data_IF_139124896739
#
_entry.id   IF_139124896739
#
_cell.length_a   1.000
_cell.length_b   1.000
_cell.length_c   1.000
_cell.angle_alpha   90.00
_cell.angle_beta   90.00
_cell.angle_gamma   90.00
#
_symmetry.space_group_name_H-M   'P 1'
#
loop_
_entity.id
_entity.type
_entity.pdbx_description
1 polymer ?
#
# COMPACT_ATOMS: atom_id res chain seq x y z
N UNK A 1 -39.39 -27.27 66.87
CA UNK A 1 -40.86 -28.09 65.54
C UNK A 1 -41.05 -26.58 65.11
N UNK A 2 -40.55 -26.42 63.64
CA UNK A 2 -41.31 -25.71 62.79
C UNK A 2 -41.79 -24.55 62.57
N UNK A 3 -41.38 -23.81 61.65
CA UNK A 3 -42.27 -22.55 61.09
C UNK A 3 -43.56 -22.55 60.96
N UNK A 4 -44.11 -20.92 60.57
CA UNK A 4 -44.37 -20.87 58.92
C UNK A 4 -44.54 -19.22 59.28
N UNK A 5 -43.99 -18.30 58.14
CA UNK A 5 -43.70 -18.28 56.79
C UNK A 5 -44.52 -17.05 56.10
N UNK A 6 -44.30 -16.34 55.37
CA UNK A 6 -44.52 -15.25 54.39
C UNK A 6 -44.64 -13.84 54.67
N UNK A 7 -44.09 -12.60 53.61
CA UNK A 7 -44.13 -12.85 52.15
C UNK A 7 -43.42 -11.13 51.90
N UNK A 8 -42.36 -10.61 51.38
CA UNK A 8 -42.20 -9.66 50.65
C UNK A 8 -41.63 -9.58 49.34
N UNK A 9 -42.23 -9.01 48.68
CA UNK A 9 -42.26 -8.67 47.33
C UNK A 9 -41.16 -8.11 46.85
N UNK A 10 -40.42 -7.86 45.71
CA UNK A 10 -39.51 -7.32 44.90
C UNK A 10 -40.25 -7.34 43.65
N UNK A 11 -39.81 -6.44 42.70
CA UNK A 11 -40.37 -6.17 41.62
C UNK A 11 -39.75 -6.98 40.30
N UNK A 12 -40.32 -7.04 39.21
CA UNK A 12 -40.36 -8.26 38.16
C UNK A 12 -39.28 -7.44 37.02
N UNK A 13 -38.20 -8.66 36.97
CA UNK A 13 -36.68 -8.47 35.55
C UNK A 13 -37.73 -8.99 34.79
N UNK A 14 -37.29 -7.43 33.88
CA UNK A 14 -37.64 -7.12 32.22
C UNK A 14 -36.57 -8.33 31.30
N UNK A 15 -36.60 -10.02 31.91
CA UNK A 15 -35.48 -10.78 30.81
C UNK A 15 -36.16 -11.75 30.10
N UNK A 16 -37.35 -11.43 29.44
CA UNK A 16 -37.80 -12.59 28.69
C UNK A 16 -38.36 -12.03 27.58
N UNK A 17 -38.04 -12.22 26.04
CA UNK A 17 -38.02 -12.62 24.37
C UNK A 17 -37.13 -12.69 23.86
N UNK A 18 -36.21 -13.74 23.91
CA UNK A 18 -35.83 -14.60 22.98
C UNK A 18 -36.82 -15.00 22.12
N UNK A 19 -36.55 -14.99 20.73
CA UNK A 19 -37.22 -16.15 20.07
C UNK A 19 -36.24 -16.99 19.75
N UNK A 20 -36.50 -18.27 19.93
CA UNK A 20 -35.95 -19.38 20.20
C UNK A 20 -35.51 -19.82 18.44
N UNK A 21 -34.38 -19.41 17.89
CA UNK A 21 -33.77 -19.65 17.04
C UNK A 21 -32.58 -20.87 17.10
N UNK A 22 -32.87 -22.20 16.86
CA UNK A 22 -32.54 -23.25 17.73
C UNK A 22 -31.10 -23.52 17.06
N UNK A 23 -30.94 -24.25 18.72
CA UNK A 23 -29.63 -24.76 18.89
C UNK A 23 -28.61 -25.75 17.64
N UNK A 24 -29.10 -25.54 16.66
CA UNK A 24 -28.97 -26.41 15.56
C UNK A 24 -27.35 -25.98 14.72
N UNK A 25 -27.18 -24.74 14.77
CA UNK A 25 -25.82 -23.98 14.22
C UNK A 25 -24.46 -24.56 15.11
N UNK A 26 -24.32 -24.95 16.45
CA UNK A 26 -23.35 -25.26 16.43
C UNK A 26 -22.20 -26.69 16.00
N UNK A 27 -23.64 -27.56 15.62
CA UNK A 27 -23.14 -28.91 15.02
C UNK A 27 -22.69 -28.91 13.39
N UNK A 28 -22.40 -27.88 12.62
CA UNK A 28 -22.43 -27.72 11.54
C UNK A 28 -21.08 -26.77 11.07
N UNK A 29 -20.04 -26.60 12.39
CA UNK A 29 -18.96 -26.10 11.85
C UNK A 29 -18.16 -27.29 11.31
N UNK A 30 -18.64 -28.47 10.78
CA UNK A 30 -17.59 -29.29 10.10
C UNK A 30 -17.84 -29.81 9.07
N UNK A 31 -18.65 -28.88 8.21
CA UNK A 31 -20.14 -29.68 7.24
C UNK A 31 -20.05 -28.58 5.98
N UNK A 32 -19.08 -27.37 6.16
CA UNK A 32 -19.21 -26.18 4.98
C UNK A 32 -17.99 -26.10 3.86
N UNK A 33 -18.02 -26.10 2.75
CA UNK A 33 -17.82 -26.58 1.56
C UNK A 33 -16.81 -25.99 1.11
N UNK A 34 -15.82 -24.32 2.20
CA UNK A 34 -15.24 -23.95 1.95
C UNK A 34 -13.61 -24.41 2.84
N UNK A 35 -14.29 -24.99 3.96
CA UNK A 35 -12.43 -25.32 4.62
C UNK A 35 -12.21 -26.60 3.47
N UNK A 36 -11.88 -26.57 2.15
CA UNK A 36 -11.02 -27.45 1.42
C UNK A 36 -9.59 -27.42 1.80
N UNK A 37 -8.54 -28.33 2.38
CA UNK A 37 -7.66 -28.76 2.81
C UNK A 37 -6.61 -27.59 2.15
N UNK A 38 -5.78 -26.94 2.98
CA UNK A 38 -4.11 -26.56 2.50
C UNK A 38 -3.56 -27.30 2.14
N UNK A 39 -2.46 -26.89 1.35
CA UNK A 39 -1.43 -28.15 1.25
C UNK A 39 -0.79 -28.06 2.22
N UNK A 40 -0.19 -29.46 2.75
CA UNK A 40 0.42 -29.78 3.66
C UNK A 40 1.40 -28.74 4.45
N UNK A 41 1.40 -28.62 5.36
CA UNK A 41 3.13 -28.06 6.27
C UNK A 41 4.17 -28.98 5.44
N UNK A 42 5.53 -28.28 5.46
CA UNK A 42 7.03 -29.35 5.62
C UNK A 42 6.98 -30.52 5.98
N UNK A 43 6.12 -30.04 7.26
CA UNK A 43 6.17 -31.65 8.20
C UNK A 43 5.31 -32.58 7.99
N UNK A 44 4.26 -32.37 6.84
CA UNK A 44 2.95 -33.80 6.93
C UNK A 44 2.01 -33.28 7.78
N UNK A 45 1.82 -32.15 8.53
CA UNK A 45 0.96 -32.01 9.62
C UNK A 45 -0.33 -31.30 8.58
N UNK A 46 -1.41 -31.48 8.51
CA UNK A 46 -2.63 -30.87 8.07
C UNK A 46 -2.28 -29.40 8.34
N UNK A 47 -3.22 -28.71 7.92
CA UNK A 47 -3.39 -27.14 8.13
C UNK A 47 -4.39 -27.28 9.59
N UNK A 48 -3.99 -26.01 10.14
CA UNK A 48 -4.98 -26.08 11.64
C UNK A 48 -6.74 -25.56 10.26
N UNK A 49 -6.91 -26.75 10.79
CA UNK A 49 -8.72 -26.69 10.19
C UNK A 49 -9.48 -25.32 10.82
N UNK A 50 -9.18 -24.77 11.92
CA UNK A 50 -9.99 -23.52 12.53
C UNK A 50 -9.39 -23.50 14.21
N UNK A 51 -9.16 -22.26 14.48
CA UNK A 51 -9.25 -21.89 15.70
C UNK A 51 -10.29 -22.15 17.06
N UNK A 52 -11.21 -22.41 16.13
CA UNK A 52 -12.17 -22.06 17.44
C UNK A 52 -13.03 -20.97 17.59
N UNK A 53 -12.08 -19.91 17.49
CA UNK A 53 -12.63 -18.52 17.04
C UNK A 53 -12.51 -17.79 16.19
N UNK A 54 -13.53 -17.22 15.24
CA UNK A 54 -14.02 -16.88 14.15
C UNK A 54 -13.33 -15.40 13.81
N UNK A 55 -12.56 -14.57 15.12
CA UNK A 55 -12.05 -13.76 14.32
C UNK A 55 -10.45 -13.84 14.44
N UNK A 56 -9.95 -15.31 15.19
CA UNK A 56 -8.42 -15.39 14.75
C UNK A 56 -8.66 -16.12 13.10
N UNK A 57 -9.77 -16.59 12.93
CA UNK A 57 -9.86 -17.24 11.73
C UNK A 57 -9.87 -16.28 10.48
N UNK A 58 -10.44 -15.62 11.00
CA UNK A 58 -10.52 -14.15 9.92
C UNK A 58 -9.27 -13.82 9.93
N UNK A 59 -8.05 -13.88 11.35
CA UNK A 59 -7.11 -13.47 11.30
C UNK A 59 -5.99 -14.23 10.79
N UNK A 60 -6.28 -14.95 10.29
CA UNK A 60 -4.66 -16.25 10.22
C UNK A 60 -5.40 -16.47 9.16
N UNK A 61 -6.34 -16.99 8.54
CA UNK A 61 -6.68 -17.63 7.15
C UNK A 61 -6.78 -16.49 5.62
N UNK A 62 -6.76 -15.37 6.02
CA UNK A 62 -6.76 -14.63 5.17
C UNK A 62 -5.56 -14.06 4.78
N UNK A 63 -4.82 -14.57 3.26
CA UNK A 63 -3.79 -14.63 2.66
C UNK A 63 -3.89 -13.75 1.37
N UNK A 64 -2.61 -12.91 1.40
CA UNK A 64 -2.80 -11.94 -0.38
C UNK A 64 -3.65 -12.79 -1.50
N UNK A 65 -3.55 -14.39 -1.33
CA UNK A 65 -4.46 -14.93 -2.86
C UNK A 65 -5.48 -15.27 -2.00
N UNK A 66 -6.17 -15.00 -0.89
CA UNK A 66 -7.58 -15.43 -0.56
C UNK A 66 -8.84 -15.31 -1.53
N UNK A 67 -9.77 -15.45 -1.73
CA UNK A 67 -10.84 -15.74 -3.21
C UNK A 67 -11.49 -14.64 -2.38
N UNK A 68 -12.11 -13.62 -3.18
CA UNK A 68 -13.25 -12.84 -2.23
C UNK A 68 -14.85 -13.50 -1.39
N UNK A 69 -14.92 -14.52 -2.11
CA UNK A 69 -15.95 -15.01 -1.28
C UNK A 69 -15.55 -16.00 0.15
N UNK A 70 -14.50 -16.40 0.34
CA UNK A 70 -14.18 -16.88 1.68
C UNK A 70 -13.76 -15.61 2.44
N UNK A 71 -13.44 -14.61 1.78
CA UNK A 71 -13.05 -13.16 2.84
C UNK A 71 -14.40 -12.77 2.81
N UNK A 72 -14.96 -12.45 2.59
CA UNK A 72 -16.33 -12.34 2.64
C UNK A 72 -17.18 -13.28 4.31
N UNK A 73 -17.04 -14.31 3.58
CA UNK A 73 -17.96 -15.35 4.15
C UNK A 73 -16.89 -15.11 6.12
N UNK A 74 -15.75 -15.32 5.97
CA UNK A 74 -15.17 -15.26 7.35
C UNK A 74 -15.35 -14.06 8.17
N UNK A 75 -15.17 -12.82 7.11
CA UNK A 75 -15.82 -11.34 7.83
C UNK A 75 -17.17 -11.23 8.13
N UNK A 76 -17.83 -12.39 7.55
CA UNK A 76 -19.10 -12.18 8.22
C UNK A 76 -19.46 -12.97 9.45
N UNK A 77 -18.61 -14.41 9.44
CA UNK A 77 -18.44 -15.06 10.73
C UNK A 77 -17.80 -14.32 11.90
N UNK A 78 -16.87 -13.73 11.79
CA UNK A 78 -16.22 -12.70 12.32
C UNK A 78 -16.90 -11.56 13.07
N UNK A 79 -17.75 -11.04 12.13
CA UNK A 79 -18.54 -10.44 12.67
C UNK A 79 -19.73 -10.05 13.66
N UNK A 80 -20.28 -11.40 13.23
CA UNK A 80 -21.14 -12.18 14.03
C UNK A 80 -20.77 -12.46 14.92
N UNK A 81 -19.53 -13.07 15.67
CA UNK A 81 -18.64 -13.20 16.95
C UNK A 81 -18.57 -11.88 17.47
N UNK A 82 -18.06 -10.97 17.18
CA UNK A 82 -17.42 -9.80 18.24
C UNK A 82 -16.94 -8.83 16.93
N UNK A 83 -18.00 -7.95 16.48
CA UNK A 83 -17.77 -6.99 15.99
C UNK A 83 -16.67 -5.36 15.92
N UNK A 84 -16.85 -5.53 17.45
CA UNK A 84 -15.48 -4.44 17.61
C UNK A 84 -14.50 -4.91 17.35
N UNK A 85 -14.47 -6.07 17.82
CA UNK A 85 -12.46 -6.95 17.61
C UNK A 85 -12.62 -7.25 16.09
N UNK A 86 -13.31 -7.33 15.43
CA UNK A 86 -13.17 -7.86 13.79
C UNK A 86 -12.73 -6.37 13.33
N UNK A 87 -13.26 -4.94 13.40
CA UNK A 87 -13.02 -3.85 13.34
C UNK A 87 -11.71 -3.37 13.70
N UNK A 88 -10.86 -4.15 15.23
CA UNK A 88 -9.76 -3.42 14.88
C UNK A 88 -8.84 -4.44 14.12
N UNK A 89 -9.43 -5.67 14.02
CA UNK A 89 -8.50 -6.76 12.90
C UNK A 89 -8.22 -5.80 11.63
N UNK A 90 -9.10 -5.22 11.01
CA UNK A 90 -9.16 -4.77 9.42
C UNK A 90 -8.37 -4.33 9.24
N UNK A 91 -7.32 -2.81 10.22
CA UNK A 91 -6.15 -2.20 9.53
C UNK A 91 -5.22 -3.22 9.53
N UNK A 92 -5.32 -4.20 10.70
CA UNK A 92 -4.06 -4.97 10.82
C UNK A 92 -3.74 -6.10 9.42
N UNK A 93 -5.15 -5.87 8.75
CA UNK A 93 -5.14 -6.93 7.75
C UNK A 93 -4.49 -6.21 6.11
N UNK A 94 -5.00 -4.66 6.52
CA UNK A 94 -4.37 -3.64 5.57
C UNK A 94 -2.71 -3.87 5.70
N UNK A 95 -2.08 -3.85 6.34
CA UNK A 95 -0.54 -4.39 6.73
C UNK A 95 -0.03 -5.68 6.46
N UNK A 96 -1.12 -6.48 6.66
CA UNK A 96 -0.72 -8.00 5.73
C UNK A 96 -0.94 -7.87 4.65
N UNK A 97 -2.40 -7.79 3.64
CA UNK A 97 -2.67 -7.97 2.75
C UNK A 97 -2.75 -6.83 1.73
N UNK A 98 -2.53 -5.68 2.12
CA UNK A 98 -2.50 -4.64 1.19
C UNK A 98 -3.39 -4.56 0.32
N UNK A 99 -3.51 -4.48 -1.09
CA UNK A 99 -4.53 -4.28 -1.87
C UNK A 99 -5.46 -4.82 -2.00
N UNK A 100 -5.81 -6.03 -1.27
CA UNK A 100 -7.13 -6.71 -1.32
C UNK A 100 -8.19 -6.22 -0.08
N UNK A 101 -7.68 -5.21 1.05
CA UNK A 101 -8.40 -3.89 0.98
C UNK A 101 -9.21 -3.18 0.13
N UNK A 102 -8.49 -3.14 -0.70
CA UNK A 102 -9.57 -2.08 -1.72
C UNK A 102 -10.17 -3.07 -2.51
N UNK A 103 -10.28 -4.41 -2.57
CA UNK A 103 -11.43 -5.35 -3.26
C UNK A 103 -12.56 -5.49 -2.13
N UNK A 104 -12.54 -5.32 -0.65
CA UNK A 104 -13.62 -5.34 0.34
C UNK A 104 -14.48 -4.16 0.02
N UNK A 105 -13.83 -2.83 0.18
CA UNK A 105 -14.34 -1.70 -0.60
C UNK A 105 -14.94 -1.45 -1.69
N UNK A 106 -14.46 -2.17 -3.19
CA UNK A 106 -14.71 -2.11 -4.41
C UNK A 106 -15.35 -3.40 -4.28
N UNK A 107 -16.82 -3.90 -3.93
CA UNK A 107 -16.94 -5.46 -3.90
C UNK A 107 -17.14 -5.75 -5.37
N UNK A 108 -16.75 -6.75 -5.64
CA UNK A 108 -16.91 -7.82 -6.79
C UNK A 108 -15.62 -7.15 -8.40
N UNK A 109 -14.72 -7.51 -7.95
CA UNK A 109 -13.96 -7.80 -8.97
C UNK A 109 -14.09 -9.14 -9.47
N UNK A 110 -14.92 -9.61 -10.62
CA UNK A 110 -14.78 -11.07 -11.28
C UNK A 110 -13.19 -11.23 -12.28
N UNK A 111 -12.38 -11.88 -11.55
CA UNK A 111 -11.46 -11.40 -12.38
C UNK A 111 -11.68 -13.07 -13.17
N UNK A 112 -11.84 -12.87 -14.17
CA UNK A 112 -11.72 -13.90 -15.53
C UNK A 112 -10.11 -14.77 -15.24
N UNK A 113 -9.47 -15.93 -15.05
CA UNK A 113 -8.55 -16.36 -15.38
C UNK A 113 -7.86 -16.07 -17.03
N UNK A 114 -7.56 -15.11 -17.46
CA UNK A 114 -6.79 -15.03 -18.86
C UNK A 114 -5.59 -15.65 -19.00
N UNK A 115 -5.54 -16.18 -20.03
CA UNK A 115 -4.61 -17.71 -20.71
C UNK A 115 -3.36 -17.25 -20.34
N UNK A 116 -3.03 -16.16 -20.11
CA UNK A 116 -1.51 -15.25 -20.45
C UNK A 116 0.08 -16.09 -19.57
N UNK A 117 -0.82 -16.35 -18.29
CA UNK A 117 0.42 -17.33 -17.35
C UNK A 117 1.16 -18.42 -17.87
N UNK A 118 0.97 -18.91 -19.09
CA UNK A 118 1.77 -20.22 -19.77
C UNK A 118 3.29 -19.53 -20.08
N UNK A 119 3.12 -18.55 -20.66
CA UNK A 119 3.91 -17.97 -21.83
C UNK A 119 4.91 -17.04 -20.86
N UNK A 120 5.09 -16.38 -19.80
CA UNK A 120 5.76 -15.71 -18.56
C UNK A 120 7.35 -15.93 -17.90
N UNK A 121 7.60 -17.96 -18.63
CA UNK A 121 8.81 -17.99 -18.24
C UNK A 121 9.60 -18.02 -19.06
N UNK A 122 9.63 -18.20 -20.63
CA UNK A 122 10.30 -17.90 -21.62
C UNK A 122 10.70 -17.07 -22.34
N UNK A 123 9.36 -15.62 -22.02
CA UNK A 123 9.91 -14.38 -22.28
C UNK A 123 11.15 -13.72 -21.54
N UNK A 124 11.18 -14.18 -20.20
CA UNK A 124 11.97 -12.96 -19.11
C UNK A 124 13.40 -13.33 -19.62
N UNK A 125 13.80 -14.52 -19.45
CA UNK A 125 15.56 -14.99 -19.96
C UNK A 125 16.31 -13.90 -20.80
N UNK A 126 14.98 -13.64 -22.65
CA UNK A 126 15.58 -13.13 -23.41
C UNK A 126 15.55 -11.51 -23.26
N UNK A 127 14.37 -11.06 -22.38
CA UNK A 127 14.33 -9.69 -22.16
C UNK A 127 15.40 -9.15 -21.17
N UNK A 128 16.00 -9.71 -20.22
CA UNK A 128 16.25 -9.38 -19.38
C UNK A 128 17.99 -9.54 -19.77
N UNK A 129 18.39 -10.30 -20.38
CA UNK A 129 19.85 -10.46 -21.20
C UNK A 129 19.40 -9.23 -22.20
N UNK A 130 18.72 -8.84 -23.14
CA UNK A 130 18.78 -7.28 -23.70
C UNK A 130 18.88 -5.92 -22.92
N UNK A 131 18.38 -6.12 -21.25
CA UNK A 131 18.50 -5.25 -20.61
C UNK A 131 20.07 -4.80 -19.79
N UNK A 132 20.38 -5.70 -19.71
CA UNK A 132 20.95 -5.89 -19.16
C UNK A 132 22.55 -5.36 -20.56
N UNK A 133 22.52 -5.84 -21.27
CA UNK A 133 23.27 -4.98 -22.34
C UNK A 133 23.30 -3.91 -22.71
N UNK A 134 22.10 -3.46 -22.80
CA UNK A 134 21.86 -1.46 -23.09
C UNK A 134 22.27 -1.15 -21.76
N UNK A 135 22.39 -1.39 -20.55
CA UNK A 135 22.66 -0.89 -19.08
C UNK A 135 23.84 -0.74 -19.50
N UNK A 136 24.93 -2.32 -19.47
CA UNK A 136 26.35 -2.06 -19.62
C UNK A 136 26.73 -0.83 -20.97
N UNK A 137 26.05 -0.86 -22.03
CA UNK A 137 26.62 0.14 -22.66
C UNK A 137 26.10 1.48 -22.52
N UNK A 138 25.08 1.81 -21.63
CA UNK A 138 25.02 3.17 -21.30
C UNK A 138 25.86 3.48 -20.86
N UNK A 139 26.44 2.81 -19.39
CA UNK A 139 27.40 2.61 -18.24
C UNK A 139 28.66 3.49 -18.72
N UNK A 140 29.24 2.49 -19.78
CA UNK A 140 30.29 2.86 -20.96
C UNK A 140 30.16 4.02 -21.19
N UNK A 141 29.08 4.25 -21.35
CA UNK A 141 28.97 5.87 -22.50
C UNK A 141 29.35 6.95 -21.33
N UNK A 142 28.66 6.44 -20.20
CA UNK A 142 28.80 7.69 -18.97
C UNK A 142 30.15 7.82 -18.46
N UNK A 143 30.90 6.74 -18.36
CA UNK A 143 32.08 6.60 -17.80
C UNK A 143 33.18 7.45 -18.46
N UNK A 144 32.85 7.79 -19.98
CA UNK A 144 34.08 8.47 -20.57
C UNK A 144 33.66 9.60 -20.64
N UNK A 145 32.67 10.46 -20.40
CA UNK A 145 32.31 11.86 -20.09
C UNK A 145 32.80 12.54 -18.27
N UNK A 146 33.43 11.98 -17.84
CA UNK A 146 33.79 12.15 -16.54
C UNK A 146 34.86 12.22 -15.60
N UNK A 147 35.79 12.50 -16.41
CA UNK A 147 37.44 11.99 -15.69
C UNK A 147 38.44 13.50 -16.04
N UNK A 148 39.04 14.07 -15.05
CA UNK A 148 39.76 14.98 -14.97
C UNK A 148 41.27 15.33 -15.92
N UNK A 149 42.14 16.30 -16.30
CA UNK A 149 42.78 16.33 -17.08
C UNK A 149 44.18 16.27 -16.31
N UNK A 150 44.94 15.07 -16.21
CA UNK A 150 46.49 15.40 -16.36
C UNK A 150 47.36 14.18 -16.63
N UNK A 151 48.01 14.42 -17.60
CA UNK A 151 49.87 13.92 -17.70
C UNK A 151 50.30 12.55 -17.75
N UNK A 152 50.55 11.71 -18.50
CA UNK A 152 51.84 10.95 -18.65
C UNK A 152 51.69 10.57 -19.99
N UNK A 153 53.34 10.21 -20.00
CA UNK A 153 53.90 10.65 -21.13
C UNK A 153 53.46 9.64 -22.92
N UNK A 154 53.51 10.08 -23.66
CA UNK A 154 53.72 9.30 -25.30
C UNK A 154 54.10 8.11 -25.33
N UNK A 155 53.26 7.09 -25.53
CA UNK A 155 53.73 5.39 -26.12
C UNK A 155 53.04 5.70 -27.35
N UNK A 156 53.20 5.20 -28.55
CA UNK A 156 52.81 5.50 -30.11
C UNK A 156 51.20 5.17 -30.30
N UNK A 157 50.72 5.86 -30.86
CA UNK A 157 49.22 5.67 -31.08
C UNK A 157 49.57 4.56 -32.41
N UNK A 158 49.11 3.57 -31.69
CA UNK A 158 48.61 2.34 -32.49
C UNK A 158 46.99 2.37 -33.30
N UNK A 159 47.42 2.96 -34.26
CA UNK A 159 45.78 3.38 -35.25
C UNK A 159 44.88 2.48 -35.19
N UNK A 160 43.78 2.94 -34.13
CA UNK A 160 42.87 1.78 -34.28
C UNK A 160 42.30 1.95 -35.62
N UNK A 161 41.58 0.79 -36.36
CA UNK A 161 41.02 0.82 -37.89
C UNK A 161 39.88 1.99 -37.82
N UNK A 162 40.00 3.16 -38.75
CA UNK A 162 38.74 3.96 -38.68
C UNK A 162 37.87 2.91 -38.63
N UNK A 163 36.84 3.24 -38.30
CA UNK A 163 35.46 2.73 -38.71
C UNK A 163 34.66 2.74 -39.61
N UNK A 164 34.43 1.90 -40.83
CA UNK A 164 34.50 2.33 -42.38
C UNK A 164 32.42 2.89 -42.11
N UNK A 165 32.44 3.88 -42.65
CA UNK A 165 31.30 4.41 -43.04
C UNK A 165 30.28 3.53 -43.00
N UNK A 166 29.06 3.38 -41.80
CA UNK A 166 28.23 2.46 -42.70
C UNK A 166 27.11 3.09 -44.07
N UNK A 167 26.75 1.85 -44.67
CA UNK A 167 26.06 2.60 -45.62
C UNK A 167 24.76 3.26 -45.27
N UNK A 168 24.94 4.64 -46.09
CA UNK A 168 23.84 5.64 -45.63
C UNK A 168 22.10 5.05 -45.65
N UNK A 169 22.01 4.09 -46.57
CA UNK A 169 20.96 3.16 -46.73
C UNK A 169 20.39 2.52 -45.34
N UNK A 170 21.45 1.91 -44.79
CA UNK A 170 21.24 0.52 -43.90
C UNK A 170 21.25 2.15 -42.61
N UNK A 171 21.57 3.18 -42.17
CA UNK A 171 21.21 4.23 -41.49
C UNK A 171 19.84 4.99 -41.76
N UNK A 172 18.79 5.01 -42.73
CA UNK A 172 18.20 5.54 -42.78
C UNK A 172 16.97 4.38 -43.07
N UNK A 173 17.49 3.18 -43.18
CA UNK A 173 16.55 2.03 -42.66
C UNK A 173 16.47 1.84 -41.56
N UNK A 174 17.32 2.01 -40.22
CA UNK A 174 17.25 1.99 -39.05
C UNK A 174 16.46 3.13 -38.28
N UNK A 175 16.67 4.14 -38.77
CA UNK A 175 16.02 6.12 -38.63
C UNK A 175 14.46 5.50 -38.97
N UNK A 176 14.03 5.37 -40.05
CA UNK A 176 12.41 4.85 -40.04
C UNK A 176 11.98 4.04 -38.96
N UNK A 177 12.67 2.79 -38.46
CA UNK A 177 12.30 1.69 -37.67
C UNK A 177 12.28 1.93 -36.15
N UNK A 178 13.04 3.07 -36.14
CA UNK A 178 13.54 3.94 -34.76
C UNK A 178 11.83 4.73 -34.44
N UNK A 179 11.95 5.27 -35.89
CA UNK A 179 10.25 6.51 -35.96
C UNK A 179 8.96 5.41 -35.83
N UNK A 180 9.22 4.09 -36.35
CA UNK A 180 7.59 3.23 -36.40
C UNK A 180 7.58 2.79 -35.01
N UNK A 181 9.03 2.58 -34.20
CA UNK A 181 9.26 2.00 -32.63
C UNK A 181 8.43 3.35 -31.80
N UNK A 182 9.01 4.21 -31.88
CA UNK A 182 8.40 5.46 -31.22
C UNK A 182 6.86 6.06 -31.26
N UNK A 183 6.38 5.77 -32.95
CA UNK A 183 4.77 5.95 -33.07
C UNK A 183 4.09 5.24 -32.55
N UNK A 184 4.56 3.96 -32.36
CA UNK A 184 3.93 2.67 -31.61
C UNK A 184 4.06 2.81 -30.02
N UNK A 185 5.00 3.00 -29.43
CA UNK A 185 5.38 3.73 -28.40
C UNK A 185 4.41 4.75 -27.95
N UNK A 186 4.14 6.18 -28.77
CA UNK A 186 2.78 6.76 -28.33
C UNK A 186 1.90 6.36 -29.09
N UNK A 187 1.37 5.89 -29.31
CA UNK A 187 -0.05 4.80 -29.66
C UNK A 187 -0.06 3.95 -28.29
N UNK A 188 0.64 3.20 -27.92
CA UNK A 188 0.31 2.19 -26.58
C UNK A 188 0.08 3.23 -25.41
N UNK A 189 0.73 4.26 -25.31
CA UNK A 189 1.16 4.92 -23.86
C UNK A 189 -0.36 6.04 -24.18
N UNK A 190 -1.04 5.98 -25.59
CA UNK A 190 -2.16 6.52 -25.48
C UNK A 190 -3.20 5.80 -24.96
N UNK A 191 -3.41 4.59 -25.55
CA UNK A 191 -4.42 3.83 -25.14
C UNK A 191 -4.03 3.46 -23.64
N UNK A 192 -3.20 3.16 -23.31
CA UNK A 192 -2.97 3.04 -21.35
C UNK A 192 -2.86 3.98 -20.62
N UNK A 193 -3.32 5.68 -20.84
CA UNK A 193 -3.76 6.43 -20.53
C UNK A 193 -4.99 6.18 -20.87
N UNK A 194 -5.98 6.05 -21.75
CA UNK A 194 -7.63 5.92 -21.54
C UNK A 194 -7.76 5.11 -20.72
N UNK A 195 -7.50 3.53 -20.88
CA UNK A 195 -7.67 2.57 -20.05
C UNK A 195 -7.70 2.68 -18.90
N UNK A 196 -6.60 3.64 -18.30
CA UNK A 196 -6.18 4.43 -16.87
C UNK A 196 -7.64 5.13 -16.36
N UNK A 197 -7.59 6.14 -17.45
CA UNK A 197 -8.84 7.32 -17.07
C UNK A 197 -10.00 6.48 -17.44
N UNK A 198 -10.58 5.27 -18.21
CA UNK A 198 -11.91 4.94 -18.29
C UNK A 198 -11.98 4.02 -16.55
N UNK A 199 -10.70 3.19 -16.01
CA UNK A 199 -11.04 3.04 -14.76
C UNK A 199 -10.89 3.75 -13.55
N UNK A 200 -10.69 5.50 -14.01
CA UNK A 200 -10.61 6.13 -12.78
C UNK A 200 -12.18 6.58 -12.47
N UNK A 201 -13.04 6.65 -13.77
CA UNK A 201 -14.33 6.69 -14.37
C UNK A 201 -15.42 5.64 -13.41
N UNK A 202 -15.10 4.49 -13.87
CA UNK A 202 -15.67 3.49 -13.38
C UNK A 202 -15.51 4.01 -11.86
N UNK A 203 -13.94 3.68 -11.05
CA UNK A 203 -14.14 3.83 -9.18
C UNK A 203 -14.96 4.82 -9.06
N UNK A 204 -15.29 6.42 -9.52
CA UNK A 204 -15.69 7.11 -9.31
C UNK A 204 -17.28 7.11 -9.38
N UNK A 205 -17.75 6.56 -10.54
CA UNK A 205 -19.00 5.94 -10.24
C UNK A 205 -19.29 5.34 -9.33
N UNK A 206 -19.02 4.25 -9.30
CA UNK A 206 -19.13 2.98 -8.14
C UNK A 206 -19.15 3.62 -6.54
N UNK A 207 -18.17 4.75 -6.25
CA UNK A 207 -18.15 5.36 -4.79
C UNK A 207 -19.29 5.89 -5.00
N UNK A 208 -19.88 7.01 -5.67
CA UNK A 208 -20.74 7.28 -5.89
C UNK A 208 -22.20 6.73 -5.57
N UNK A 209 -22.46 5.67 -6.89
CA UNK A 209 -23.27 5.38 -7.03
C UNK A 209 -23.28 4.45 -5.17
N UNK A 210 -21.93 3.74 -4.48
CA UNK A 210 -22.71 3.14 -3.50
C UNK A 210 -23.03 4.37 -2.31
N UNK A 211 -22.25 5.32 -1.70
CA UNK A 211 -22.50 6.63 -0.89
C UNK A 211 -23.89 6.79 -1.11
N UNK A 212 -24.83 6.77 -2.17
CA UNK A 212 -25.78 7.71 -2.49
C UNK A 212 -26.73 5.74 -1.76
N UNK A 213 -26.80 4.91 -2.59
CA UNK A 213 -27.72 3.59 -2.33
C UNK A 213 -27.65 3.25 -1.16
N UNK A 214 -26.43 3.00 -0.63
CA UNK A 214 -25.70 1.94 0.75
C UNK A 214 -25.59 3.17 2.01
N UNK A 215 -26.65 3.34 3.20
CA UNK A 215 -26.78 4.14 3.97
C UNK A 215 -25.40 3.47 5.03
N UNK A 216 -25.07 2.64 5.02
CA UNK A 216 -23.69 2.00 6.38
C UNK A 216 -22.74 2.56 5.56
N UNK A 217 -22.48 2.92 4.37
CA UNK A 217 -21.48 2.89 3.39
C UNK A 217 -21.14 4.33 3.86
N UNK A 218 -22.41 5.54 3.34
CA UNK A 218 -22.20 6.64 3.65
C UNK A 218 -21.88 7.10 5.18
N UNK A 219 -22.46 6.34 6.13
CA UNK A 219 -22.33 6.85 7.57
C UNK A 219 -20.43 6.38 7.99
N UNK A 220 -20.26 5.36 7.49
CA UNK A 220 -19.31 5.49 7.75
C UNK A 220 -17.59 5.90 6.95
N UNK A 221 -18.40 6.20 5.90
CA UNK A 221 -17.52 7.07 5.43
C UNK A 221 -17.76 8.70 5.38
N UNK A 222 -18.80 8.66 6.07
CA UNK A 222 -18.52 10.29 6.78
C UNK A 222 -18.15 10.35 8.00
N UNK A 223 -18.20 9.37 9.16
CA UNK A 223 -17.50 9.21 9.98
C UNK A 223 -15.99 9.39 10.23
N UNK A 224 -15.61 8.60 9.01
CA UNK A 224 -13.97 8.39 8.95
C UNK A 224 -13.54 9.70 8.40
N UNK A 225 -14.18 10.51 7.60
CA UNK A 225 -13.53 11.78 6.76
C UNK A 225 -14.37 12.95 8.35
N UNK A 226 -14.80 12.74 8.79
CA UNK A 226 -14.75 13.77 10.67
C UNK A 226 -13.62 13.26 11.01
N UNK A 227 -13.59 12.33 11.76
CA UNK A 227 -12.76 11.93 12.14
C UNK A 227 -11.01 12.51 11.87
N UNK A 228 -10.88 12.16 10.39
CA UNK A 228 -9.77 12.40 9.71
C UNK A 228 -9.44 13.94 10.08
N UNK A 229 -10.39 14.48 9.91
CA UNK A 229 -10.18 16.50 9.66
C UNK A 229 -10.37 16.60 11.04
N UNK A 230 -11.09 16.29 12.52
CA UNK A 230 -10.25 16.67 13.54
C UNK A 230 -9.24 16.49 13.88
N UNK A 231 -8.43 14.92 13.33
CA UNK A 231 -7.49 14.95 14.49
C UNK A 231 -6.27 15.99 12.96
N UNK A 232 -6.51 15.73 12.15
CA UNK A 232 -5.89 16.97 11.26
C UNK A 232 -5.50 18.32 11.62
N UNK A 233 -6.79 18.60 11.72
CA UNK A 233 -6.90 19.94 12.75
C UNK A 233 -6.14 20.05 13.89
N UNK A 234 -6.36 19.24 14.68
CA UNK A 234 -5.78 19.06 15.96
C UNK A 234 -4.12 18.68 15.80
N UNK A 235 -4.09 18.36 14.69
CA UNK A 235 -2.02 18.47 14.68
C UNK A 235 -1.77 19.88 14.13
N UNK A 236 -2.29 20.58 13.45
CA UNK A 236 -1.83 21.82 12.63
C UNK A 236 -1.75 22.89 14.10
N UNK A 237 -2.37 22.67 15.05
CA UNK A 237 -2.41 23.43 16.21
C UNK A 237 -1.06 23.89 16.97
N UNK A 238 0.23 24.68 16.93
CA UNK A 238 1.37 24.72 17.21
C UNK A 238 1.58 24.36 18.82
N UNK A 239 0.90 24.04 19.72
CA UNK A 239 0.63 23.44 20.70
C UNK A 239 0.83 22.51 21.49
N UNK A 240 0.63 21.40 20.18
CA UNK A 240 0.46 19.99 20.12
C UNK A 240 2.06 19.56 20.38
N UNK A 241 2.74 18.64 21.27
CA UNK A 241 3.62 18.15 21.77
C UNK A 241 3.98 17.18 20.54
N UNK A 242 2.64 16.31 20.40
CA UNK A 242 2.61 14.91 19.96
C UNK A 242 1.90 14.95 18.50
N UNK A 243 2.84 14.85 17.93
CA UNK A 243 1.26 14.53 16.18
C UNK A 243 1.55 13.48 16.53
N UNK A 244 -0.34 13.56 15.69
CA UNK A 244 -1.12 11.90 15.57
C UNK A 244 -0.44 11.34 13.73
N UNK A 245 -0.94 10.53 14.04
CA UNK A 245 -0.03 9.60 12.52
C UNK A 245 -1.48 9.81 11.59
N UNK A 246 -2.11 10.46 12.20
CA UNK A 246 -3.24 10.94 10.97
C UNK A 246 -2.93 11.53 9.65
N UNK A 247 -2.00 12.28 9.40
CA UNK A 247 -1.09 12.68 8.39
C UNK A 247 -0.75 11.80 7.53
N UNK A 248 0.07 10.37 8.70
CA UNK A 248 0.59 9.47 7.98
C UNK A 248 0.04 8.28 6.78
N UNK A 249 -1.32 8.38 7.49
CA UNK A 249 -2.48 7.25 7.01
C UNK A 249 -3.72 8.06 5.68
N UNK A 250 -3.84 8.81 6.31
CA UNK A 250 -4.88 10.15 5.93
C UNK A 250 -4.41 10.16 3.71
N UNK A 251 -5.41 9.36 2.78
CA UNK A 251 -4.49 9.42 1.57
C UNK A 251 -4.17 10.45 0.95
N UNK A 252 -2.99 10.59 -0.12
CA UNK A 252 -2.65 11.50 -0.87
C UNK A 252 -3.99 11.85 -1.91
N UNK A 253 -3.76 12.87 -2.34
CA UNK A 253 -4.53 13.40 -3.83
C UNK A 253 -4.53 12.32 -4.81
N UNK A 254 -5.40 11.59 -5.32
CA UNK A 254 -5.31 10.88 -6.35
C UNK A 254 -4.65 9.66 -6.26
N UNK A 255 -4.23 9.26 -5.15
CA UNK A 255 -4.05 7.92 -4.81
C UNK A 255 -5.04 6.68 -4.93
N UNK A 256 -4.64 5.40 -5.30
CA UNK A 256 -5.40 4.74 -5.46
C UNK A 256 -6.92 4.51 -4.36
N UNK A 257 -6.41 4.84 -3.36
CA UNK A 257 -7.46 4.75 -2.30
C UNK A 257 -8.31 6.24 -2.71
N UNK A 258 -7.93 7.00 -2.66
CA UNK A 258 -8.58 8.86 -3.32
C UNK A 258 -9.67 8.26 -4.61
N UNK A 259 -8.75 7.40 -5.47
CA UNK A 259 -9.89 7.28 -6.92
C UNK A 259 -11.06 6.36 -6.48
N UNK A 260 -10.89 5.39 -5.26
CA UNK A 260 -11.76 4.80 -5.32
C UNK A 260 -12.90 5.04 -4.33
N UNK A 261 -12.57 5.60 -2.98
CA UNK A 261 -13.44 6.52 -1.77
C UNK A 261 -13.90 7.60 -2.18
N UNK A 262 -12.95 8.37 -3.19
CA UNK A 262 -13.59 9.91 -3.03
C UNK A 262 -13.14 10.55 -2.00
N UNK A 263 -11.94 10.18 -0.92
CA UNK A 263 -12.60 10.45 0.49
C UNK A 263 -12.00 11.99 1.62
N UNK A 264 -10.61 11.86 -0.19
CA UNK A 264 -9.72 13.36 0.38
C UNK A 264 -10.79 14.61 0.05
N UNK A 265 -11.90 14.30 -0.89
CA UNK A 265 -12.96 15.75 -0.97
C UNK A 265 -14.00 15.49 0.12
N UNK A 266 -14.35 14.35 0.67
CA UNK A 266 -14.69 15.17 1.96
C UNK A 266 -14.35 15.29 3.66
N UNK A 267 -13.48 15.08 3.27
CA UNK A 267 -11.87 15.70 4.59
C UNK A 267 -11.53 17.22 4.07
N UNK A 268 -11.64 17.21 3.11
CA UNK A 268 -11.15 18.45 2.36
C UNK A 268 -12.27 19.48 2.77
N UNK A 269 -13.23 19.31 2.36
CA UNK A 269 -14.54 20.11 2.94
C UNK A 269 -15.07 20.28 4.06
N UNK A 270 -15.04 19.23 5.16
CA UNK A 270 -14.67 19.49 6.42
C UNK A 270 -13.51 20.31 7.28
N UNK A 271 -12.59 20.17 6.53
CA UNK A 271 -10.88 21.01 6.90
C UNK A 271 -11.49 22.54 6.68
N UNK A 272 -11.81 22.76 5.27
CA UNK A 272 -12.09 24.17 4.73
C UNK A 272 -13.28 24.10 4.73
N UNK A 273 -14.67 24.50 5.27
CA UNK A 273 -15.82 24.74 5.17
C UNK A 273 -15.90 26.03 3.72
N UNK A 274 -16.82 25.85 3.36
CA UNK A 274 -17.44 27.23 2.61
C UNK A 274 -17.65 28.60 2.64
N UNK A 275 -17.94 28.67 4.22
CA UNK A 275 -17.78 29.79 5.00
C UNK A 275 -16.92 30.14 5.80
N UNK A 276 -15.80 29.34 5.80
CA UNK A 276 -14.53 29.73 6.01
C UNK A 276 -13.97 30.97 5.47
N UNK A 277 -13.75 30.84 4.52
CA UNK A 277 -13.02 31.98 3.33
C UNK A 277 -14.48 32.70 2.21
N UNK A 278 -14.47 33.89 2.12
CA UNK A 278 -15.22 34.83 1.45
C UNK A 278 -14.93 34.42 -0.08
N UNK A 279 -13.86 33.95 -0.45
CA UNK A 279 -13.30 33.68 -1.65
C UNK A 279 -14.04 32.23 -2.34
N UNK A 280 -14.95 31.12 -1.36
CA UNK A 280 -15.36 30.41 -1.73
C UNK A 280 -17.07 30.16 -1.86
N UNK A 281 -17.69 31.21 -1.29
CA UNK A 281 -18.96 31.72 -1.30
C UNK A 281 -19.22 32.38 -3.22
N UNK A 282 -18.57 32.69 -4.12
CA UNK A 282 -18.29 33.16 -5.41
C UNK A 282 -18.44 31.86 -5.94
N UNK A 283 -18.07 31.15 -5.93
CA UNK A 283 -16.92 29.44 -6.71
C UNK A 283 -18.66 28.93 -6.78
N UNK A 284 -18.36 28.27 -8.04
CA UNK A 284 -19.09 26.78 -8.14
C UNK A 284 -18.17 25.45 -7.65
N UNK A 285 -19.35 24.66 -7.01
CA UNK A 285 -18.82 23.80 -6.25
C UNK A 285 -18.00 22.64 -6.82
N UNK A 286 -17.91 22.76 -8.35
CA UNK A 286 -16.46 21.73 -8.69
C UNK A 286 -14.92 22.69 -8.71
N UNK A 287 -15.06 23.61 -8.48
CA UNK A 287 -13.97 24.69 -8.64
C UNK A 287 -13.58 24.58 -6.82
N UNK A 288 -14.65 24.91 -6.23
CA UNK A 288 -14.22 24.91 -4.56
C UNK A 288 -14.28 23.55 -4.36
N UNK A 289 -14.53 22.24 -4.74
CA UNK A 289 -13.82 21.19 -4.50
C UNK A 289 -12.39 20.90 -4.60
N UNK A 290 -11.92 21.24 -5.60
CA UNK A 290 -10.90 21.27 -6.47
C UNK A 290 -9.24 22.57 -5.90
N UNK A 291 -10.66 23.15 -5.14
CA UNK A 291 -9.41 24.14 -4.71
C UNK A 291 -9.05 23.90 -2.45
N UNK A 292 -10.35 23.28 -1.94
CA UNK A 292 -10.27 22.40 -0.83
C UNK A 292 -9.28 21.39 -0.83
N UNK A 293 -9.24 20.80 -2.10
CA UNK A 293 -8.06 19.51 -2.17
C UNK A 293 -7.23 20.28 -2.27
N UNK A 294 -6.62 20.97 -2.84
CA UNK A 294 -5.42 21.19 -3.05
C UNK A 294 -4.75 21.85 -1.51
N UNK A 295 -5.80 22.58 -1.18
CA UNK A 295 -5.46 23.45 -0.09
C UNK A 295 -4.62 22.38 1.33
N UNK A 296 -5.62 21.29 1.68
CA UNK A 296 -5.67 20.25 1.96
C UNK A 296 -4.22 19.60 2.12
N UNK A 297 -3.84 19.29 0.71
CA UNK A 297 -2.81 18.97 0.21
C UNK A 297 -0.94 19.62 0.78
N UNK A 298 -1.36 20.94 0.12
CA UNK A 298 -0.28 21.89 0.25
C UNK A 298 -0.23 22.53 1.96
N UNK A 299 -1.50 22.82 2.39
CA UNK A 299 -1.41 23.40 3.75
C UNK A 299 -1.31 22.64 5.35
N UNK A 300 -2.06 21.12 4.82
CA UNK A 300 -2.14 20.33 5.87
C UNK A 300 -1.30 18.81 5.70
N UNK A 301 -1.78 18.58 4.10
CA UNK A 301 -0.73 17.15 4.48
C UNK A 301 1.25 17.41 4.02
N UNK A 302 1.35 18.09 3.67
CA UNK A 302 2.82 18.43 3.31
C UNK A 302 3.46 18.65 4.52
N UNK A 303 2.93 20.10 5.39
CA UNK A 303 3.43 19.93 6.59
C UNK A 303 4.24 18.94 7.46
N UNK A 304 2.64 18.70 7.50
CA UNK A 304 2.50 17.30 8.71
C UNK A 304 3.36 15.98 8.87
N UNK A 305 3.70 15.48 7.09
CA UNK A 305 4.14 14.77 6.64
C UNK A 305 5.21 14.93 6.92
N UNK A 306 6.08 16.34 6.78
CA UNK A 306 7.70 16.93 6.94
C UNK A 306 7.78 16.86 8.16
N UNK A 307 6.93 17.29 9.38
CA UNK A 307 7.05 17.08 10.79
C UNK A 307 7.46 15.77 11.38
N UNK A 308 6.47 14.85 10.52
CA UNK A 308 6.76 13.40 10.86
C UNK A 308 7.69 12.46 10.69
N UNK A 309 8.26 13.41 9.62
CA UNK A 309 9.77 13.29 9.13
C UNK A 309 9.58 11.45 8.21
N UNK A 310 8.66 11.42 7.33
CA UNK A 310 8.06 10.55 6.16
C UNK A 310 9.42 10.49 5.04
N UNK A 311 10.49 8.85 5.24
CA UNK A 311 11.10 9.08 3.81
C UNK A 311 10.73 9.83 2.30
N UNK A 312 9.11 9.63 2.38
CA UNK A 312 8.81 9.78 1.06
C UNK A 312 8.84 11.46 0.66
N UNK A 313 8.92 12.33 1.82
CA UNK A 313 8.85 13.66 2.06
C UNK A 313 9.84 14.21 1.24
N UNK A 314 11.14 13.55 1.85
CA UNK A 314 12.33 13.62 1.23
C UNK A 314 13.11 12.99 0.29
N UNK A 315 12.39 11.79 -0.07
CA UNK A 315 12.68 11.20 -1.51
C UNK A 315 12.20 11.53 -2.82
N UNK A 316 10.76 12.31 -2.36
CA UNK A 316 9.90 13.47 -3.61
C UNK A 316 10.64 14.43 -3.61
N UNK A 317 11.25 15.34 -2.96
CA UNK A 317 12.29 16.64 -2.88
C UNK A 317 13.12 16.35 -3.33
N UNK A 318 14.12 14.92 -3.60
CA UNK A 318 15.49 14.47 -3.58
C UNK A 318 16.36 14.82 -2.81
N UNK A 319 15.90 15.32 -1.22
CA UNK A 319 16.79 15.99 -0.22
C UNK A 319 17.11 14.42 0.72
N UNK A 320 18.09 13.52 -0.46
CA UNK A 320 18.62 12.02 0.33
C UNK A 320 19.63 13.06 1.44
N UNK A 321 20.34 13.41 1.75
CA UNK A 321 21.14 13.73 2.50
C UNK A 321 20.57 14.37 3.82
N UNK A 322 19.40 14.92 4.07
CA UNK A 322 18.50 14.95 5.48
C UNK A 322 17.87 14.02 5.93
N UNK A 323 17.99 12.56 5.10
CA UNK A 323 16.92 11.60 5.46
C UNK A 323 17.23 10.62 6.77
N UNK A 324 16.55 11.02 7.59
CA UNK A 324 16.83 10.35 8.96
C UNK A 324 16.24 8.95 9.16
N UNK A 325 17.61 7.63 8.65
CA UNK A 325 17.15 6.42 8.19
C UNK A 325 16.53 5.83 9.91
N UNK A 326 17.10 6.40 10.99
CA UNK A 326 16.51 5.78 12.51
C UNK A 326 15.08 5.76 12.47
N UNK A 327 14.45 6.93 12.02
CA UNK A 327 13.16 6.59 11.98
C UNK A 327 12.29 6.09 11.34
N UNK A 328 13.00 5.37 9.77
CA UNK A 328 12.62 4.93 8.41
C UNK A 328 11.30 3.48 9.07
N UNK A 329 10.36 3.03 8.99
CA UNK A 329 9.21 2.19 9.23
C UNK A 329 9.89 1.08 8.29
N UNK A 330 9.90 -0.02 8.96
CA UNK A 330 10.75 -1.25 8.67
C UNK A 330 9.92 -1.74 6.90
N UNK A 331 8.03 -1.37 6.71
CA UNK A 331 8.00 -1.45 5.60
C UNK A 331 8.94 -0.49 4.37
N UNK A 332 9.02 0.88 4.55
CA UNK A 332 9.80 1.53 3.95
C UNK A 332 11.06 1.30 3.98
N UNK A 333 11.62 0.60 4.59
CA UNK A 333 13.07 0.26 4.63
C UNK A 333 13.17 -1.01 3.56
N UNK A 334 12.07 -2.18 3.99
CA UNK A 334 11.95 -3.19 2.74
C UNK A 334 11.40 -2.65 1.45
N UNK A 335 10.45 -1.73 1.16
CA UNK A 335 10.38 -1.02 -0.28
C UNK A 335 11.34 0.00 -0.64
N UNK A 336 12.19 1.11 -0.32
CA UNK A 336 12.90 1.97 -0.62
C UNK A 336 14.20 1.28 -0.70
N UNK A 337 14.88 0.26 0.14
CA UNK A 337 16.41 -0.63 0.10
C UNK A 337 16.80 -0.14 -1.55
N UNK A 338 16.35 -0.34 -2.34
CA UNK A 338 16.95 -0.06 -4.17
C UNK A 338 17.21 1.49 -4.30
N UNK A 339 16.65 2.23 -3.77
CA UNK A 339 16.86 3.80 -3.66
C UNK A 339 17.28 4.61 -3.15
N UNK A 340 17.77 4.22 -1.69
CA UNK A 340 18.53 4.51 -0.65
C UNK A 340 20.11 4.12 -1.00
N UNK A 341 20.34 2.70 -1.88
CA UNK A 341 21.63 1.98 -1.90
C UNK A 341 22.33 2.79 -3.26
N UNK A 342 20.89 3.55 -4.04
CA UNK A 342 21.22 4.06 -5.20
C UNK A 342 21.55 5.52 -5.30
N UNK A 343 21.05 6.35 -4.47
CA UNK A 343 21.06 7.70 -4.46
C UNK A 343 21.65 8.50 -3.00
N UNK A 344 22.31 7.60 -1.86
CA UNK A 344 22.82 7.93 -0.45
C UNK A 344 23.42 6.65 -0.38
N UNK A 345 23.84 5.82 -0.83
CA UNK A 345 25.00 4.61 -0.92
C UNK A 345 25.91 4.89 0.56
N UNK A 346 26.33 5.75 0.58
CA UNK A 346 28.12 6.03 1.68
C UNK A 346 26.51 5.93 3.18
N UNK A 347 25.99 7.10 3.19
CA UNK A 347 25.17 6.73 4.60
C UNK A 347 24.63 5.62 4.97
N UNK A 348 23.61 5.51 4.05
CA UNK A 348 22.88 3.84 4.21
C UNK A 348 24.00 2.73 4.65
N UNK A 349 25.61 2.65 3.85
CA UNK A 349 26.17 1.63 4.27
C UNK A 349 26.95 1.89 5.58
N UNK A 350 27.03 3.10 6.06
CA UNK A 350 27.11 4.05 7.12
C UNK A 350 26.40 3.44 8.34
N UNK A 351 24.96 3.52 7.95
CA UNK A 351 24.49 3.48 9.31
C UNK A 351 23.68 1.43 9.20
N UNK A 352 23.80 1.08 8.04
CA UNK A 352 23.74 -0.46 8.31
C UNK A 352 25.08 -0.96 9.14
N UNK A 353 26.30 -0.73 9.24
CA UNK A 353 27.20 -0.61 10.15
C UNK A 353 27.16 -0.32 11.77
N UNK A 354 26.83 0.79 11.75
CA UNK A 354 26.08 1.25 12.91
C UNK A 354 24.71 0.01 13.55
N UNK A 355 24.15 -0.05 12.79
CA UNK A 355 22.82 -1.12 13.26
C UNK A 355 23.72 -2.71 13.59
N UNK A 356 24.62 -3.22 12.63
CA UNK A 356 25.46 -4.55 12.97
C UNK A 356 26.09 -4.10 14.06
N UNK A 357 26.41 -3.47 14.90
CA UNK A 357 27.53 -2.35 15.70
C UNK A 357 26.54 -2.89 17.12
N UNK A 358 25.43 -2.69 16.68
CA UNK A 358 24.01 -2.43 18.04
C UNK A 358 24.39 -0.67 18.39
N UNK A 359 24.82 -0.14 17.70
CA UNK A 359 25.15 1.53 17.86
C UNK A 359 23.59 2.17 18.02
N UNK A 360 22.89 1.92 16.54
CA UNK A 360 21.56 2.34 16.12
C UNK A 360 20.55 0.81 16.06
N UNK A 361 19.34 1.21 15.97
CA UNK A 361 18.19 0.79 16.09
C UNK A 361 17.10 0.52 14.65
N UNK A 362 17.19 -0.90 13.70
CA UNK A 362 16.42 -0.60 12.93
C UNK A 362 14.76 -1.21 13.17
N UNK A 363 14.03 -0.65 12.16
CA UNK A 363 12.34 -1.02 12.82
C UNK A 363 12.42 -2.38 12.07
N UNK A 364 11.94 -3.02 12.90
CA UNK A 364 12.07 -4.45 12.47
C UNK A 364 9.87 -5.19 12.89
N UNK A 365 8.97 -4.62 13.78
CA UNK A 365 7.90 -4.74 13.91
C UNK A 365 6.88 -4.62 13.00
N UNK A 366 7.00 -4.05 12.11
CA UNK A 366 5.47 -4.59 11.40
C UNK A 366 5.96 -5.14 10.15
N UNK A 367 7.38 -6.22 10.51
CA UNK A 367 7.35 -6.83 9.07
C UNK A 367 7.12 -8.31 9.95
N UNK A 368 6.67 -9.42 8.91
CA UNK A 368 6.26 -10.80 9.51
C UNK A 368 7.40 -11.38 9.20
N UNK A 369 7.42 -12.62 9.81
CA UNK A 369 8.84 -13.79 9.43
C UNK A 369 8.87 -13.63 8.16
N UNK A 370 7.70 -14.27 7.71
CA UNK A 370 7.71 -15.22 5.80
C UNK A 370 8.19 -14.07 4.91
N UNK A 371 7.54 -12.56 5.53
CA UNK A 371 7.63 -11.20 4.54
C UNK A 371 9.26 -11.03 4.27
N UNK A 372 9.93 -11.56 5.47
CA UNK A 372 11.67 -10.98 5.68
C UNK A 372 12.60 -11.85 4.79
N UNK A 373 11.95 -13.07 5.00
CA UNK A 373 12.52 -14.47 4.64
C UNK A 373 12.01 -14.31 2.91
N UNK A 374 10.96 -13.77 2.17
CA UNK A 374 10.71 -13.86 0.71
C UNK A 374 11.67 -12.45 -0.04
N UNK A 375 12.04 -11.77 1.60
CA UNK A 375 12.67 -10.30 0.70
C UNK A 375 14.50 -10.79 0.32
N UNK A 376 14.62 -12.04 0.77
CA UNK A 376 15.67 -13.06 0.62
C UNK A 376 17.08 -12.67 1.29
N UNK A 377 18.43 -12.87 0.99
CA UNK A 377 19.64 -12.78 1.81
C UNK A 377 19.73 -11.60 1.04
N UNK A 378 19.62 -10.62 2.36
CA UNK A 378 20.03 -8.96 2.21
C UNK A 378 19.85 -8.77 3.57
N UNK A 379 21.67 -7.51 3.66
CA UNK A 379 22.00 -7.55 4.61
C UNK A 379 20.50 -6.75 5.96
N UNK A 380 19.89 -5.73 4.74
CA UNK A 380 18.82 -4.96 5.96
C UNK A 380 17.81 -6.12 5.81
N UNK A 381 17.68 -7.16 5.44
CA UNK A 381 16.77 -8.42 5.90
C UNK A 381 16.83 -9.02 7.23
N UNK A 382 18.16 -9.22 7.12
CA UNK A 382 19.05 -10.37 7.75
C UNK A 382 18.93 -9.16 9.10
N UNK A 383 19.55 -7.65 9.37
CA UNK A 383 19.18 -6.91 10.39
C UNK A 383 18.09 -6.82 11.03
N UNK A 384 16.97 -6.79 9.72
CA UNK A 384 15.45 -6.66 10.78
C UNK A 384 15.19 -8.20 11.41
N UNK A 385 15.31 -9.03 10.56
CA UNK A 385 15.00 -10.66 11.60
C UNK A 385 15.86 -10.33 12.55
N UNK A 386 17.14 -10.25 12.90
CA UNK A 386 18.09 -10.44 14.51
C UNK A 386 17.28 -9.52 15.16
N UNK A 387 16.42 -7.98 15.11
CA UNK A 387 15.95 -7.08 15.78
C UNK A 387 14.30 -7.78 16.22
N UNK A 388 13.82 -8.78 15.39
CA UNK A 388 12.90 -9.49 15.60
C UNK A 388 12.89 -10.60 17.18
N UNK A 389 14.38 -11.11 16.46
CA UNK A 389 14.24 -11.93 17.80
C UNK A 389 15.58 -11.93 18.96
N UNK A 390 15.59 -10.82 19.18
CA UNK A 390 16.31 -10.35 19.96
C UNK A 390 15.97 -8.70 20.51
#
# INVERSE_FOLDING_TARGET
>A
MTFPSDSHSHPPSIYTLTPKIEMTLLSDFHSHPFLEVGPPTENNSGPFLSTGNPCLDFFFHIVPDTPPQKLTHLHSLAWHHDSLTTLKLIPAMEIRIGKVFIQLLSGSIKFTPKPWLKTREEHNSSKVKRLHRLRRRMTRIRMVKTLPPHCCSRDDPKAKPKAKPKPEAKAKARDVRVEQQLAKGQVLKAEAREEREKRRLNYARRALERYYSDRDYRYLHDKVSETFAELLASDLKPETKNLSFAAKWCPSLGSSYDQITLICESIAKRLFPINSYPEYKVLEETHYAYRVRIRMSKEVLVPLRRALELPEVYMSSNQWISLPYDRVASGAMKNYKKHFKWHDRRRFRKFLKEVEKGEKKIAAGALLPHEILASGQNQVAELQWRRMIT
#
